data_IF_604325548329
#
_entry.id   IF_604325548329
#
_cell.length_a   1.000
_cell.length_b   1.000
_cell.length_c   1.000
_cell.angle_alpha   90.00
_cell.angle_beta   90.00
_cell.angle_gamma   90.00
#
_symmetry.space_group_name_H-M   'P 1'
#
loop_
_entity.id
_entity.type
_entity.pdbx_description
1 polymer ?
#
# COMPACT_ATOMS: atom_id res chain seq x y z
N UNK A 1 36.68 -4.55 -2.42
CA UNK A 1 35.24 -4.42 -1.96
C UNK A 1 34.84 -5.65 -2.41
N UNK A 2 34.75 -6.58 -0.89
CA UNK A 2 34.61 -8.26 -1.41
C UNK A 2 33.12 -8.65 -1.26
N UNK A 3 32.90 -9.57 -2.66
CA UNK A 3 32.07 -9.55 -2.94
C UNK A 3 30.24 -9.73 -2.05
N UNK A 4 30.81 -10.32 -0.91
CA UNK A 4 29.93 -10.68 0.09
C UNK A 4 29.57 -9.23 0.20
N UNK A 5 30.13 -8.47 0.78
CA UNK A 5 29.66 -6.86 1.30
C UNK A 5 28.72 -6.14 0.59
N UNK A 6 28.81 -6.25 -0.77
CA UNK A 6 27.63 -5.83 -2.27
C UNK A 6 27.16 -6.83 -1.67
N UNK A 7 26.78 -8.23 -1.61
CA UNK A 7 25.71 -8.90 -1.64
C UNK A 7 24.90 -8.74 -0.47
N UNK A 8 25.23 -8.79 0.85
CA UNK A 8 24.42 -8.58 2.10
C UNK A 8 23.91 -7.00 1.94
N UNK A 9 24.40 -5.96 1.63
CA UNK A 9 24.02 -4.89 1.52
C UNK A 9 22.57 -4.69 0.35
N UNK A 10 22.80 -5.54 -0.63
CA UNK A 10 21.61 -5.35 -1.32
C UNK A 10 20.23 -6.12 -0.99
N UNK A 11 20.54 -7.75 0.19
CA UNK A 11 19.72 -8.25 0.37
C UNK A 11 18.81 -6.82 1.40
N UNK A 12 19.31 -6.01 2.19
CA UNK A 12 18.96 -5.22 2.87
C UNK A 12 18.11 -4.41 2.75
N UNK A 13 18.74 -3.55 1.44
CA UNK A 13 18.05 -3.01 0.88
C UNK A 13 16.74 -3.39 0.05
N UNK A 14 16.49 -4.52 -0.26
CA UNK A 14 15.69 -4.91 -1.34
C UNK A 14 14.38 -5.51 0.06
N UNK A 15 14.81 -6.10 1.00
CA UNK A 15 13.48 -6.39 2.26
C UNK A 15 13.28 -4.83 2.44
N UNK A 16 13.90 -3.72 2.55
CA UNK A 16 13.58 -2.53 2.86
C UNK A 16 12.36 -2.03 1.85
N UNK A 17 13.06 -2.43 0.52
CA UNK A 17 11.86 -1.64 -0.66
C UNK A 17 10.60 -2.76 -0.47
N UNK A 18 10.42 -3.96 -0.47
CA UNK A 18 9.77 -4.72 0.02
C UNK A 18 8.38 -4.68 0.97
N UNK A 19 8.92 -3.94 2.12
CA UNK A 19 8.20 -3.76 3.68
C UNK A 19 7.50 -2.45 3.07
N UNK A 20 8.22 -1.37 2.43
CA UNK A 20 7.75 -0.50 2.28
C UNK A 20 6.67 -0.60 1.38
N UNK A 21 6.70 -0.98 0.16
CA UNK A 21 5.21 -1.30 -1.10
C UNK A 21 4.47 -1.80 0.28
N UNK A 22 4.38 -2.77 0.82
CA UNK A 22 3.57 -3.65 1.86
C UNK A 22 3.30 -2.42 2.38
N UNK A 23 3.89 -1.36 3.42
CA UNK A 23 3.49 -0.32 4.56
C UNK A 23 2.53 0.46 3.91
N UNK A 24 3.14 0.99 2.72
CA UNK A 24 1.77 1.85 1.41
C UNK A 24 0.54 1.21 1.21
N UNK A 25 0.48 0.23 0.76
CA UNK A 25 -0.31 -0.63 0.67
C UNK A 25 -1.92 -0.51 1.57
N UNK A 26 -0.86 -1.27 3.00
CA UNK A 26 -1.92 -0.63 4.05
C UNK A 26 -2.68 0.82 4.24
N UNK A 27 -1.76 1.90 4.17
CA UNK A 27 -1.93 3.01 4.60
C UNK A 27 -3.41 3.40 3.06
N UNK A 28 -2.97 2.88 2.35
CA UNK A 28 -4.25 3.19 0.98
C UNK A 28 -5.48 2.34 1.83
N UNK A 29 -4.95 1.36 2.05
CA UNK A 29 -6.45 0.91 2.53
C UNK A 29 -7.34 1.47 3.68
N UNK A 30 -6.42 2.06 4.77
CA UNK A 30 -6.74 2.86 5.76
C UNK A 30 -7.13 4.23 5.51
N UNK A 31 -6.81 4.85 4.54
CA UNK A 31 -7.41 5.96 3.68
C UNK A 31 -8.55 6.10 3.22
N UNK A 32 -8.64 4.43 2.45
CA UNK A 32 -9.79 4.82 1.74
C UNK A 32 -10.78 4.07 2.55
N UNK A 33 -11.12 3.22 3.35
CA UNK A 33 -11.57 2.84 4.58
C UNK A 33 -12.44 4.12 5.07
N UNK A 34 -10.90 4.82 5.52
CA UNK A 34 -11.63 5.90 6.38
C UNK A 34 -12.76 7.03 5.06
N UNK A 35 -12.10 7.23 4.05
CA UNK A 35 -13.06 7.81 3.24
C UNK A 35 -14.20 7.51 2.96
N UNK A 36 -14.85 5.93 3.37
CA UNK A 36 -16.19 5.95 2.90
C UNK A 36 -16.34 6.02 4.28
N UNK A 37 -15.95 5.52 5.67
CA UNK A 37 -16.36 5.83 7.25
C UNK A 37 -16.51 7.48 7.03
N UNK A 38 -16.22 8.20 6.77
CA UNK A 38 -16.38 9.68 7.28
C UNK A 38 -17.30 10.02 6.01
N UNK A 39 -17.68 9.51 5.15
CA UNK A 39 -18.51 9.71 4.26
C UNK A 39 -20.15 9.27 5.11
N UNK A 40 -20.17 7.77 5.56
CA UNK A 40 -21.12 7.14 5.74
C UNK A 40 -21.56 8.47 7.13
N UNK A 41 -20.71 9.04 7.86
CA UNK A 41 -20.37 9.82 9.17
C UNK A 41 -21.28 11.29 8.91
N UNK A 42 -21.52 11.79 7.36
CA UNK A 42 -21.54 12.88 6.76
C UNK A 42 -20.44 14.57 7.39
N UNK A 43 -19.23 13.61 7.88
CA UNK A 43 -18.28 14.78 8.09
C UNK A 43 -18.03 14.78 6.46
N UNK A 44 -17.87 14.03 5.44
CA UNK A 44 -17.58 14.79 4.20
C UNK A 44 -19.00 15.06 3.02
N UNK A 45 -18.41 16.73 2.82
CA UNK A 45 -19.34 17.46 1.47
C UNK A 45 -19.07 16.59 0.28
N UNK A 46 -18.44 15.58 -0.13
CA UNK A 46 -17.98 15.07 -1.37
C UNK A 46 -19.36 14.87 -1.76
N UNK A 47 -19.89 14.63 -3.20
CA UNK A 47 -20.66 13.93 -3.58
C UNK A 47 -20.65 12.01 -3.22
N UNK A 48 -21.63 11.61 -2.92
CA UNK A 48 -21.38 10.14 -2.21
C UNK A 48 -21.14 9.22 -3.75
N UNK A 49 -21.21 9.47 -4.82
CA UNK A 49 -20.56 8.92 -5.70
C UNK A 49 -19.12 8.86 -5.96
N UNK A 50 -18.52 9.96 -5.60
CA UNK A 50 -17.21 10.49 -6.36
C UNK A 50 -16.43 9.73 -4.63
N UNK A 51 -16.91 10.04 -3.44
CA UNK A 51 -16.36 9.30 -2.09
C UNK A 51 -16.64 7.91 -2.42
N UNK A 52 -17.53 7.11 -3.06
CA UNK A 52 -17.66 5.98 -2.71
C UNK A 52 -16.42 5.68 -4.27
N UNK A 53 -16.45 5.94 -5.04
CA UNK A 53 -15.88 5.65 -6.10
C UNK A 53 -13.79 6.18 -5.65
N UNK A 54 -13.74 6.73 -5.47
CA UNK A 54 -12.19 7.10 -4.56
C UNK A 54 -12.41 6.05 -3.83
N UNK A 55 -12.70 5.72 -2.82
CA UNK A 55 -12.99 5.12 -1.48
C UNK A 55 -12.32 3.65 -2.10
N UNK A 56 -13.70 3.04 -3.11
CA UNK A 56 -13.08 1.73 -3.84
C UNK A 56 -12.21 1.87 -4.60
N UNK A 57 -11.36 3.06 -5.36
CA UNK A 57 -10.44 2.50 -5.76
C UNK A 57 -8.89 3.06 -5.23
N UNK A 58 -9.43 3.34 -3.94
CA UNK A 58 -8.05 3.36 -2.88
C UNK A 58 -7.81 2.28 -2.54
N UNK A 59 -9.23 1.40 -1.68
CA UNK A 59 -9.13 -0.07 -1.40
C UNK A 59 -8.27 -0.60 -2.41
N UNK A 60 -8.94 -1.48 -3.81
CA UNK A 60 -8.44 -1.91 -4.60
C UNK A 60 -7.03 -1.95 -4.89
N UNK A 61 -6.38 -0.57 -5.52
CA UNK A 61 -5.04 -0.35 -4.85
C UNK A 61 -4.07 -0.81 -4.46
N UNK A 62 -4.56 -0.43 -3.13
CA UNK A 62 -3.73 -0.75 -1.65
C UNK A 62 -3.80 -2.40 -1.66
N UNK A 63 -5.05 -3.08 -2.46
CA UNK A 63 -4.93 -4.83 -2.16
C UNK A 63 -4.17 -5.16 -3.14
N UNK A 64 -4.17 -4.46 -4.23
CA UNK A 64 -2.90 -4.80 -5.43
C UNK A 64 -1.33 -4.36 -5.22
N UNK A 65 -1.48 -3.63 -4.13
CA UNK A 65 0.44 -3.07 -3.25
C UNK A 65 0.68 -4.09 -2.56
N UNK A 66 -0.36 -4.38 -1.78
CA UNK A 66 0.36 -5.56 -0.90
C UNK A 66 0.32 -6.91 -1.71
N UNK A 67 -0.60 -7.13 -2.51
CA UNK A 67 -0.48 -8.77 -3.13
C UNK A 67 1.32 -8.64 -4.37
N UNK A 68 1.48 -7.25 -5.16
CA UNK A 68 2.86 -7.06 -5.44
C UNK A 68 3.81 -6.93 -4.50
N UNK A 69 3.45 -6.68 -3.50
CA UNK A 69 4.30 -6.81 -2.55
C UNK A 69 4.98 -7.55 -2.11
N UNK A 70 4.07 -8.29 -1.62
CA UNK A 70 3.95 -9.97 -1.21
C UNK A 70 4.95 -10.88 -2.22
N UNK A 71 4.42 -11.07 -3.47
CA UNK A 71 4.94 -11.25 -4.69
C UNK A 71 6.14 -11.04 -4.81
N UNK A 72 6.94 -10.14 -4.74
CA UNK A 72 8.38 -9.49 -4.77
C UNK A 72 8.95 -9.87 -3.70
N UNK A 73 8.25 -9.99 -2.61
CA UNK A 73 9.08 -10.58 -1.64
C UNK A 73 9.11 -12.35 -1.85
N UNK A 74 8.16 -12.79 -2.36
CA UNK A 74 8.16 -14.73 -2.27
C UNK A 74 9.01 -14.73 -3.25
N UNK A 75 9.24 -14.09 -4.63
CA UNK A 75 9.66 -14.52 -5.60
C UNK A 75 11.46 -14.07 -5.68
N UNK A 76 11.93 -14.23 -3.92
CA UNK A 76 13.70 -14.38 -3.85
C UNK A 76 13.43 -15.36 -2.76
#
# INVERSE_FOLDING_TARGET
>A
MNPEDRNARNKGYINFRGSMHIGMGGLYLAVGSAVIYFKNFGVLELSGAVAYTIGAAMILYGVFRIWRGWTDLRRK
#
